data_IF_335345344203
#
_entry.id   IF_335345344203
#
_cell.length_a   1.000
_cell.length_b   1.000
_cell.length_c   1.000
_cell.angle_alpha   90.00
_cell.angle_beta   90.00
_cell.angle_gamma   90.00
#
_symmetry.space_group_name_H-M   'P 1'
#
loop_
_entity.id
_entity.type
_entity.pdbx_description
1 polymer ?
#
# COMPACT_ATOMS: atom_id res chain seq x y z
N UNK A 1 11.54 16.61 14.01
CA UNK A 1 10.33 18.00 14.01
C UNK A 1 8.94 17.49 14.41
N UNK A 2 8.37 18.44 15.52
CA UNK A 2 6.69 17.98 15.73
C UNK A 2 6.19 18.65 15.62
N UNK A 3 4.85 18.01 14.76
CA UNK A 3 3.58 18.64 14.33
C UNK A 3 2.59 18.49 14.37
N UNK A 4 1.05 19.11 14.69
CA UNK A 4 0.03 18.65 14.36
C UNK A 4 -0.51 18.86 12.78
N UNK A 5 -1.35 18.19 12.36
CA UNK A 5 -2.54 18.68 10.84
C UNK A 5 -4.04 17.83 11.31
N UNK A 6 -4.54 18.24 10.59
CA UNK A 6 -6.37 18.04 10.14
C UNK A 6 -6.40 17.89 9.27
N UNK A 7 -7.16 16.47 9.12
CA UNK A 7 -7.68 15.91 8.13
C UNK A 7 -9.07 15.94 7.86
N UNK A 8 -9.55 16.51 6.16
CA UNK A 8 -10.77 16.63 6.14
C UNK A 8 -11.18 14.94 5.90
N UNK A 9 -12.98 14.65 6.32
CA UNK A 9 -13.23 13.35 5.73
C UNK A 9 -13.28 12.80 4.31
N UNK A 10 -13.05 13.94 3.22
CA UNK A 10 -12.95 13.57 2.02
C UNK A 10 -11.52 13.06 1.23
N UNK A 11 -10.84 13.63 1.94
CA UNK A 11 -9.15 13.53 2.21
C UNK A 11 -9.36 12.15 2.66
N UNK A 12 -9.77 11.84 4.16
CA UNK A 12 -9.26 10.63 4.61
C UNK A 12 -9.78 9.72 4.05
N UNK A 13 -10.97 9.58 3.21
CA UNK A 13 -11.22 8.54 2.17
C UNK A 13 -10.42 8.24 0.91
N UNK A 14 -9.88 9.72 0.57
CA UNK A 14 -9.16 8.99 -0.43
C UNK A 14 -7.71 8.39 -0.31
N UNK A 15 -7.23 8.47 1.04
CA UNK A 15 -6.24 8.63 1.97
C UNK A 15 -6.37 6.88 2.14
N UNK A 16 -7.62 6.39 2.30
CA UNK A 16 -7.85 4.78 2.81
C UNK A 16 -8.26 4.76 1.25
N UNK A 17 -8.30 5.03 0.11
CA UNK A 17 -8.59 4.32 -1.01
C UNK A 17 -6.80 4.21 -1.43
N UNK A 18 -6.20 5.18 -1.47
CA UNK A 18 -5.14 4.75 -2.00
C UNK A 18 -4.13 3.84 -1.32
N UNK A 19 -4.46 3.68 0.66
CA UNK A 19 -4.14 3.00 1.08
C UNK A 19 -4.33 1.40 1.03
N UNK A 20 -5.58 1.54 -0.12
CA UNK A 20 -5.96 0.40 -0.34
C UNK A 20 -5.13 -0.45 -1.68
N UNK A 21 -4.90 0.57 -2.47
CA UNK A 21 -4.54 0.32 -4.05
C UNK A 21 -2.94 0.22 -3.48
N UNK A 22 -2.24 0.66 -2.80
CA UNK A 22 -0.68 1.16 -2.61
C UNK A 22 -0.39 -0.23 -2.25
N UNK A 23 -1.18 -0.93 -1.18
CA UNK A 23 -0.95 -2.37 -0.52
C UNK A 23 -1.78 -3.75 -1.45
N UNK A 24 -2.87 -3.05 -2.26
CA UNK A 24 -2.68 -4.42 -3.47
C UNK A 24 -1.60 -4.19 -4.46
N UNK A 25 -0.71 -3.13 -4.66
CA UNK A 25 0.27 -3.16 -5.83
C UNK A 25 0.76 -4.61 -5.57
N UNK A 26 1.50 -4.00 -4.30
CA UNK A 26 2.33 -5.22 -4.06
C UNK A 26 1.43 -6.62 -4.09
N UNK A 27 0.59 -6.85 -3.58
CA UNK A 27 -0.13 -8.17 -3.77
C UNK A 27 -0.20 -9.10 -5.24
N UNK A 28 -0.83 -7.92 -6.50
CA UNK A 28 -1.41 -7.24 -7.63
C UNK A 28 0.06 -8.07 -8.55
N UNK A 29 1.31 -7.72 -7.96
CA UNK A 29 2.74 -7.86 -8.93
C UNK A 29 3.03 -9.92 -8.03
N UNK A 30 2.93 -10.25 -6.92
CA UNK A 30 3.01 -11.51 -6.78
C UNK A 30 1.82 -12.34 -6.87
N UNK A 31 0.54 -12.10 -7.03
CA UNK A 31 -0.61 -12.91 -8.22
C UNK A 31 -0.25 -12.93 -9.24
N UNK A 32 0.39 -11.63 -9.96
CA UNK A 32 0.73 -12.10 -11.60
C UNK A 32 2.18 -13.23 -11.60
N UNK A 33 3.10 -12.65 -10.73
CA UNK A 33 4.16 -13.86 -10.63
C UNK A 33 3.76 -15.46 -10.23
N UNK A 34 2.47 -16.04 -9.60
CA UNK A 34 2.07 -17.16 -9.31
C UNK A 34 1.02 -17.34 -10.80
N UNK A 35 0.13 -16.48 -11.39
CA UNK A 35 -0.17 -16.72 -12.26
C UNK A 35 0.18 -16.77 -13.93
N UNK A 36 1.22 -16.09 -13.86
CA UNK A 36 2.49 -16.56 -14.92
C UNK A 36 3.39 -17.82 -14.51
N UNK A 37 3.96 -18.46 -13.61
CA UNK A 37 3.54 -19.74 -13.18
C UNK A 37 2.85 -20.81 -13.60
N UNK A 38 1.39 -20.14 -13.46
CA UNK A 38 0.72 -21.51 -13.08
C UNK A 38 0.40 -21.09 -14.98
N UNK A 39 0.20 -20.16 -15.49
CA UNK A 39 0.33 -20.33 -17.20
C UNK A 39 0.97 -21.02 -18.21
N UNK A 40 2.21 -21.08 -17.33
CA UNK A 40 3.84 -21.56 -17.52
C UNK A 40 3.40 -23.45 -17.57
N UNK A 41 2.77 -23.97 -16.56
CA UNK A 41 2.75 -24.83 -16.17
C UNK A 41 1.27 -25.81 -16.39
N UNK A 42 0.32 -24.78 -17.34
CA UNK A 42 -0.94 -25.08 -17.81
C UNK A 42 -0.30 -25.38 -19.68
N UNK A 43 0.59 -23.95 -19.97
CA UNK A 43 1.26 -24.57 -21.19
C UNK A 43 1.72 -25.98 -21.21
N UNK A 44 2.89 -25.72 -20.61
CA UNK A 44 3.58 -26.79 -20.07
C UNK A 44 3.19 -28.72 -20.31
N UNK A 45 1.70 -28.52 -19.76
CA UNK A 45 0.57 -29.58 -19.77
C UNK A 45 -0.11 -29.61 -21.12
N UNK A 46 -0.32 -28.65 -21.63
CA UNK A 46 -0.91 -28.47 -23.15
C UNK A 46 -0.28 -29.40 -24.11
N UNK A 47 1.44 -28.78 -23.93
CA UNK A 47 2.59 -29.65 -24.96
C UNK A 47 2.43 -30.83 -24.47
N UNK A 48 2.96 -31.38 -23.51
CA UNK A 48 2.96 -32.75 -22.78
C UNK A 48 1.29 -33.56 -23.47
N UNK A 49 0.40 -32.49 -23.63
CA UNK A 49 -0.79 -33.07 -23.86
C UNK A 49 -1.17 -33.19 -25.05
N UNK A 50 -0.23 -33.64 -26.05
CA UNK A 50 -0.32 -34.10 -27.60
C UNK A 50 -0.49 -35.44 -28.08
N UNK A 51 -0.36 -36.66 -26.86
CA UNK A 51 -1.01 -38.17 -27.12
C UNK A 51 -2.41 -38.18 -26.37
N UNK A 52 -2.70 -38.84 -27.49
CA UNK A 52 -4.43 -38.69 -27.59
C UNK A 52 -5.50 -38.74 -26.30
N UNK A 53 -5.13 -39.32 -25.54
CA UNK A 53 -6.35 -40.18 -24.81
C UNK A 53 -7.66 -39.35 -23.77
N UNK A 54 -6.90 -38.42 -23.72
CA UNK A 54 -7.84 -37.73 -22.06
C UNK A 54 -8.03 -36.29 -22.29
N UNK A 55 -7.78 -35.37 -23.37
CA UNK A 55 -7.33 -34.13 -23.16
C UNK A 55 -8.28 -33.30 -23.17
N UNK A 56 -9.38 -32.68 -23.89
CA UNK A 56 -10.60 -31.78 -23.70
C UNK A 56 -11.15 -31.38 -22.67
N UNK A 57 -11.62 -31.72 -21.76
CA UNK A 57 -11.76 -32.18 -20.45
C UNK A 57 -10.93 -31.76 -19.24
N UNK A 58 -9.49 -31.93 -19.56
CA UNK A 58 -8.66 -31.43 -18.64
C UNK A 58 -7.79 -29.89 -19.00
N UNK A 59 -8.44 -29.87 -20.51
CA UNK A 59 -8.01 -28.45 -20.95
C UNK A 59 -8.58 -27.50 -20.22
N UNK A 60 -10.24 -27.92 -20.23
CA UNK A 60 -11.32 -27.05 -19.99
C UNK A 60 -11.21 -26.53 -18.89
N UNK A 61 -10.44 -27.84 -17.65
CA UNK A 61 -10.61 -27.68 -16.34
C UNK A 61 -9.66 -26.70 -15.85
N UNK A 62 -8.25 -26.71 -16.59
CA UNK A 62 -7.11 -25.69 -16.73
C UNK A 62 -7.64 -24.04 -17.58
N UNK A 63 -7.80 -24.01 -18.18
CA UNK A 63 -8.84 -23.22 -18.66
C UNK A 63 -9.75 -22.65 -17.63
N UNK A 64 -10.53 -22.90 -17.36
CA UNK A 64 -11.58 -22.54 -16.37
C UNK A 64 -11.12 -22.32 -15.20
N UNK A 65 -10.28 -22.70 -14.44
CA UNK A 65 -8.96 -22.12 -13.17
C UNK A 65 -8.34 -21.37 -13.54
N UNK A 66 -7.89 -20.56 -14.40
CA UNK A 66 -7.09 -19.78 -15.25
C UNK A 66 -7.84 -18.07 -15.36
N UNK A 67 -9.20 -18.65 -15.84
CA UNK A 67 -10.13 -17.68 -15.60
C UNK A 67 -10.48 -17.34 -14.43
N UNK A 68 -11.28 -18.49 -13.25
CA UNK A 68 -11.31 -18.15 -12.31
C UNK A 68 -10.09 -16.98 -11.60
N UNK A 69 -9.11 -17.53 -11.57
CA UNK A 69 -8.50 -16.88 -10.69
C UNK A 69 -7.85 -15.70 -11.15
N UNK A 70 -8.03 -15.39 -12.57
CA UNK A 70 -8.01 -13.66 -13.20
C UNK A 70 -9.50 -12.81 -12.39
N UNK A 71 -10.32 -13.42 -12.39
CA UNK A 71 -11.97 -13.01 -11.76
C UNK A 71 -11.17 -12.54 -10.25
N UNK A 72 -10.80 -13.53 -10.13
CA UNK A 72 -10.89 -13.04 -8.29
C UNK A 72 -9.80 -11.85 -8.22
N UNK A 73 -8.51 -11.89 -8.85
CA UNK A 73 -7.88 -10.64 -8.67
C UNK A 73 -8.63 -9.28 -9.28
N UNK A 74 -9.59 -9.56 -9.97
CA UNK A 74 -10.15 -8.00 -10.09
C UNK A 74 -10.97 -7.52 -9.04
N UNK A 75 -11.68 -8.78 -8.60
CA UNK A 75 -13.20 -8.28 -7.64
C UNK A 75 -12.62 -8.41 -6.21
N UNK A 76 -11.30 -8.69 -5.97
CA UNK A 76 -10.79 -8.64 -4.52
C UNK A 76 -10.53 -7.30 -4.01
N UNK A 77 -9.99 -6.12 -4.96
CA UNK A 77 -9.76 -5.11 -4.75
C UNK A 77 -10.71 -4.26 -4.59
N UNK A 78 -11.46 -4.22 -5.71
CA UNK A 78 -12.85 -3.04 -5.45
C UNK A 78 -14.10 -3.62 -4.16
N UNK A 79 -14.04 -4.70 -3.75
CA UNK A 79 -14.80 -4.98 -2.38
C UNK A 79 -13.55 -4.97 -1.29
N UNK A 80 -12.57 -5.00 -1.40
CA UNK A 80 -11.60 -4.31 -0.07
C UNK A 80 -11.50 -2.80 -0.22
N UNK A 81 -11.36 -1.97 -1.47
CA UNK A 81 -11.76 -0.88 -1.58
C UNK A 81 -13.18 -0.06 -0.91
N UNK A 82 -14.26 -1.19 -0.74
CA UNK A 82 -15.65 -0.35 -0.62
C UNK A 82 -15.77 -1.23 0.95
N UNK A 83 -14.91 -2.02 1.41
CA UNK A 83 -15.26 -2.01 2.84
C UNK A 83 -14.53 -1.77 3.91
N UNK A 84 -13.55 -1.10 3.04
CA UNK A 84 -12.58 0.21 4.10
C UNK A 84 -12.95 1.24 3.83
N UNK A 85 -13.79 1.94 2.85
CA UNK A 85 -14.70 3.11 3.06
C UNK A 85 -15.87 2.99 3.58
N UNK A 86 -16.25 1.99 3.82
CA UNK A 86 -17.69 1.83 4.83
C UNK A 86 -17.27 1.93 6.32
N UNK A 87 -15.98 1.06 6.38
CA UNK A 87 -15.07 0.82 7.30
C UNK A 87 -14.61 2.59 8.18
N UNK A 88 -14.11 3.64 7.27
CA UNK A 88 -14.03 4.60 7.51
C UNK A 88 -15.04 5.56 7.38
N UNK A 89 -16.22 5.52 6.96
CA UNK A 89 -17.32 6.03 6.84
C UNK A 89 -17.78 6.00 8.46
N UNK A 90 -17.97 4.45 8.68
CA UNK A 90 -18.20 4.36 10.24
C UNK A 90 -17.87 4.73 11.26
N UNK A 91 -16.74 4.72 11.41
CA UNK A 91 -15.72 5.47 12.30
C UNK A 91 -15.70 6.72 12.47
N UNK A 92 -16.04 7.75 11.49
CA UNK A 92 -15.88 9.48 11.35
C UNK A 92 -17.70 9.54 11.35
N UNK A 93 -18.64 8.89 11.46
CA UNK A 93 -20.06 9.12 10.84
C UNK A 93 -20.28 10.40 11.88
N UNK A 94 -19.85 11.10 12.83
CA UNK A 94 -20.05 12.35 13.23
C UNK A 94 -18.49 13.25 13.37
N UNK A 95 -17.53 12.96 12.64
CA UNK A 95 -17.03 13.86 13.17
C UNK A 95 -16.09 14.94 11.63
N UNK A 96 -16.24 15.67 11.48
CA UNK A 96 -15.92 16.60 10.43
C UNK A 96 -14.44 16.80 9.99
N UNK A 97 -13.47 16.63 10.99
CA UNK A 97 -12.11 16.54 10.77
C UNK A 97 -11.09 16.15 11.92
N UNK A 98 -9.95 15.08 11.84
CA UNK A 98 -9.11 14.75 12.37
C UNK A 98 -8.06 14.97 12.78
N UNK A 99 -7.89 15.19 13.70
CA UNK A 99 -6.62 15.81 14.43
C UNK A 99 -5.54 14.51 14.89
N UNK A 100 -4.41 14.33 14.19
CA UNK A 100 -2.98 13.92 14.59
C UNK A 100 -1.70 14.80 14.64
N UNK A 101 -1.22 14.63 15.99
CA UNK A 101 -0.23 15.09 16.34
C UNK A 101 1.06 13.69 16.25
N UNK A 102 2.03 14.50 15.33
CA UNK A 102 2.79 13.25 14.94
C UNK A 102 4.55 14.22 15.10
N UNK A 103 5.20 13.35 15.45
CA UNK A 103 6.11 13.35 15.68
C UNK A 103 7.43 12.54 14.65
N UNK A 104 8.50 13.16 13.94
CA UNK A 104 9.11 12.89 12.84
C UNK A 104 10.79 13.13 12.91
N UNK A 105 11.86 12.20 13.01
CA UNK A 105 13.23 12.65 13.47
C UNK A 105 14.19 11.40 13.16
N UNK A 106 15.06 11.39 12.87
CA UNK A 106 16.44 10.67 12.58
C UNK A 106 16.18 8.83 13.13
N UNK A 107 15.47 8.78 14.24
CA UNK A 107 14.97 7.24 13.95
C UNK A 107 14.04 7.00 14.18
N UNK A 108 12.50 7.72 13.69
CA UNK A 108 11.06 7.17 14.01
C UNK A 108 10.45 8.47 13.35
N UNK A 109 9.20 7.77 13.17
CA UNK A 109 7.67 8.55 12.67
C UNK A 109 6.94 7.90 13.83
N UNK A 110 6.24 9.13 14.94
CA UNK A 110 5.75 8.51 15.73
C UNK A 110 4.13 9.37 15.93
N UNK A 111 3.16 8.54 16.55
CA UNK A 111 1.79 9.03 16.50
C UNK A 111 1.59 9.48 18.31
N UNK A 112 0.88 10.40 18.16
CA UNK A 112 0.48 11.21 19.77
C UNK A 112 -1.14 10.92 19.51
N UNK A 113 -1.61 9.93 20.63
CA UNK A 113 -3.02 9.74 21.00
C UNK A 113 -3.20 10.32 21.88
N UNK A 114 -4.82 10.52 21.70
CA UNK A 114 -5.66 11.43 22.87
C UNK A 114 -5.46 10.89 24.62
N UNK A 115 -5.20 9.76 24.35
CA UNK A 115 -4.73 8.70 25.65
C UNK A 115 -3.48 9.28 26.37
N UNK A 116 -2.45 10.21 26.02
CA UNK A 116 -1.64 10.59 25.82
C UNK A 116 -0.59 9.22 25.37
N UNK A 117 -0.77 8.55 24.89
CA UNK A 117 0.30 7.38 24.38
C UNK A 117 0.67 7.25 23.28
N UNK A 118 1.95 7.24 22.33
CA UNK A 118 2.41 7.40 21.56
C UNK A 118 2.39 5.81 20.83
N UNK A 119 2.31 6.28 19.52
CA UNK A 119 2.43 4.95 18.81
C UNK A 119 3.44 5.22 17.96
N UNK A 120 4.55 4.45 18.11
CA UNK A 120 6.16 4.64 17.67
C UNK A 120 6.56 4.08 16.18
N UNK A 121 7.10 4.48 15.35
CA UNK A 121 7.32 3.89 13.75
C UNK A 121 8.55 3.95 13.59
N UNK A 122 10.07 2.84 14.23
CA UNK A 122 11.30 3.50 14.17
C UNK A 122 11.76 2.82 12.44
N UNK A 123 12.29 3.70 12.07
CA UNK A 123 12.36 3.97 10.34
C UNK A 123 13.33 2.90 10.19
N UNK A 124 13.87 2.50 11.25
CA UNK A 124 14.62 1.03 10.75
C UNK A 124 13.79 -0.58 10.39
N UNK A 125 12.93 -0.08 10.75
CA UNK A 125 11.43 -0.83 10.59
C UNK A 125 10.76 -0.65 9.84
N UNK A 126 11.11 0.08 9.08
CA UNK A 126 10.11 0.73 7.93
C UNK A 126 10.70 -0.01 6.47
N UNK A 127 9.47 -1.12 5.93
CA UNK A 127 9.80 -1.94 4.62
C UNK A 127 9.52 -1.41 3.41
N UNK A 128 8.43 -0.50 2.99
CA UNK A 128 7.73 0.00 2.59
C UNK A 128 7.30 1.71 2.61
N UNK A 129 7.57 2.72 1.93
CA UNK A 129 7.54 3.85 1.56
C UNK A 129 7.37 4.33 0.69
N UNK A 130 6.41 5.54 0.25
CA UNK A 130 6.24 6.12 -0.97
C UNK A 130 5.71 7.38 -0.48
N UNK A 131 6.04 8.55 -1.14
CA UNK A 131 5.68 10.03 -1.12
C UNK A 131 4.50 10.20 -2.65
N UNK A 132 3.32 11.19 -1.88
CA UNK A 132 2.08 11.46 -2.47
C UNK A 132 1.74 12.84 -3.08
N UNK A 133 2.78 13.80 -4.10
CA UNK A 133 1.75 15.22 -3.38
C UNK A 133 0.80 15.66 -3.92
N UNK A 134 0.33 14.58 -4.30
CA UNK A 134 -1.41 15.02 -4.97
C UNK A 134 -1.83 14.84 -3.69
N UNK A 135 -1.82 13.90 -2.57
CA UNK A 135 -2.45 14.17 -1.43
C UNK A 135 -1.21 15.03 -0.38
N UNK A 136 -0.09 14.92 -0.47
CA UNK A 136 0.58 15.98 -0.13
C UNK A 136 1.37 15.52 1.54
N UNK A 137 1.15 13.86 1.07
CA UNK A 137 1.80 13.42 2.07
C UNK A 137 2.63 11.71 1.67
N UNK A 138 3.08 11.08 3.15
CA UNK A 138 4.06 9.96 3.28
C UNK A 138 2.70 8.93 3.50
N UNK A 139 2.99 7.68 2.66
CA UNK A 139 2.18 6.21 2.88
C UNK A 139 3.91 5.46 3.69
N UNK A 140 3.39 4.47 4.35
CA UNK A 140 4.46 3.84 5.02
C UNK A 140 3.88 2.44 5.45
N UNK A 141 5.06 1.28 5.52
CA UNK A 141 4.76 -0.10 6.35
C UNK A 141 5.31 -0.52 6.99
N UNK A 142 5.75 -1.35 8.10
CA UNK A 142 6.66 -2.34 8.46
C UNK A 142 6.81 -3.28 8.11
N UNK A 143 5.51 -3.81 7.30
CA UNK A 143 5.22 -5.32 6.13
C UNK A 143 6.27 -4.65 4.64
N UNK A 144 7.10 -6.26 4.28
CA UNK A 144 7.38 -6.20 2.92
C UNK A 144 6.52 -6.01 1.75
N UNK A 145 4.98 -6.59 2.15
CA UNK A 145 4.24 -6.46 1.70
C UNK A 145 2.93 -5.55 1.51
N UNK A 146 3.49 -4.56 2.26
CA UNK A 146 2.82 -3.05 3.19
C UNK A 146 1.45 -3.49 3.22
N UNK A 147 1.71 -4.37 4.39
CA UNK A 147 0.24 -4.86 4.77
C UNK A 147 0.19 -4.06 6.18
N UNK A 148 -0.81 -3.27 6.12
CA UNK A 148 -0.87 -2.11 7.64
C UNK A 148 -0.44 -0.57 6.72
N UNK A 149 -0.80 -0.03 6.22
CA UNK A 149 -0.40 0.88 5.66
C UNK A 149 -0.96 2.45 6.75
N UNK A 150 0.26 3.26 6.98
CA UNK A 150 -0.35 4.06 7.61
C UNK A 150 0.19 5.30 6.55
N UNK A 151 -0.47 6.78 7.36
CA UNK A 151 -0.29 7.68 6.63
C UNK A 151 0.20 9.07 7.11
N UNK A 152 0.90 9.43 6.85
CA UNK A 152 1.12 11.06 7.32
C UNK A 152 0.92 12.38 6.73
N UNK A 153 0.43 13.64 6.65
CA UNK A 153 0.28 14.30 6.09
C UNK A 153 1.16 15.44 6.21
N UNK A 154 1.82 15.88 5.28
CA UNK A 154 2.96 16.92 5.19
C UNK A 154 2.82 18.32 4.80
N UNK A 155 0.96 18.20 4.14
CA UNK A 155 0.36 19.35 3.35
C UNK A 155 0.59 20.42 4.29
N UNK A 156 0.37 20.54 5.86
CA UNK A 156 0.72 21.83 6.60
C UNK A 156 1.98 22.15 6.46
N UNK A 157 3.07 21.86 5.97
CA UNK A 157 4.39 22.00 6.48
C UNK A 157 5.00 22.69 5.12
N UNK A 158 5.58 23.71 5.29
CA UNK A 158 6.53 24.85 4.04
C UNK A 158 6.51 23.44 3.24
N UNK A 159 7.58 24.13 2.42
CA UNK A 159 7.99 23.15 1.00
C UNK A 159 9.32 22.53 1.50
N UNK A 160 10.16 24.03 2.08
CA UNK A 160 11.34 23.57 2.45
C UNK A 160 11.60 22.62 3.50
N UNK A 161 10.08 23.02 4.41
CA UNK A 161 10.47 22.11 5.91
C UNK A 161 10.30 20.76 5.40
N UNK A 162 9.23 20.71 4.18
CA UNK A 162 8.81 18.94 3.78
C UNK A 162 9.94 18.11 3.39
N UNK A 163 10.41 19.28 2.52
CA UNK A 163 11.56 18.66 1.62
C UNK A 163 12.70 18.04 2.69
N UNK A 164 13.41 18.55 3.34
CA UNK A 164 13.95 18.58 5.08
C UNK A 164 13.57 17.37 5.74
N UNK A 165 12.11 17.03 6.10
CA UNK A 165 11.44 16.03 6.82
C UNK A 165 11.52 15.06 5.61
N UNK A 166 11.56 14.84 4.19
CA UNK A 166 11.40 13.51 3.53
C UNK A 166 13.12 13.13 3.29
N UNK A 167 13.83 14.28 3.25
CA UNK A 167 15.25 13.96 3.26
C UNK A 167 15.55 12.65 4.30
N UNK A 168 15.96 13.80 5.79
CA UNK A 168 15.53 13.21 6.62
C UNK A 168 15.78 11.58 6.63
N UNK A 169 14.00 11.32 6.53
CA UNK A 169 13.68 10.21 6.61
C UNK A 169 14.21 9.22 5.56
N UNK A 170 14.30 9.78 4.27
CA UNK A 170 15.67 9.01 3.23
C UNK A 170 17.01 8.93 3.76
N UNK A 171 17.52 9.36 4.09
CA UNK A 171 18.83 8.96 4.75
C UNK A 171 19.08 8.32 5.91
N UNK A 172 18.04 8.48 6.39
CA UNK A 172 18.12 6.83 7.95
C UNK A 172 17.21 5.83 7.78
N UNK A 173 16.46 5.76 7.09
CA UNK A 173 16.13 4.38 6.01
C UNK A 173 16.90 3.31 6.25
N UNK A 174 16.97 1.99 6.81
CA UNK A 174 17.88 1.02 6.08
C UNK A 174 17.74 -0.05 5.34
N UNK A 175 16.65 -0.18 5.14
CA UNK A 175 15.65 -1.19 4.22
C UNK A 175 16.14 -0.31 2.66
N UNK A 176 16.87 -0.99 1.87
CA UNK A 176 17.77 -0.22 0.35
C UNK A 176 16.17 -0.15 -0.45
N UNK A 177 14.98 -1.56 -0.76
CA UNK A 177 14.00 -1.15 -1.02
C UNK A 177 13.44 0.08 -0.60
N UNK A 178 13.21 0.49 0.35
CA UNK A 178 12.11 1.54 0.75
C UNK A 178 13.00 3.05 0.61
N UNK A 179 14.31 2.53 0.35
CA UNK A 179 15.12 4.19 0.38
C UNK A 179 14.76 4.23 -1.33
N UNK A 180 15.19 3.36 -1.56
CA UNK A 180 14.61 3.69 -2.98
C UNK A 180 13.03 3.88 -3.78
N UNK A 181 12.32 3.55 -2.71
CA UNK A 181 10.41 3.45 -2.87
C UNK A 181 10.84 5.16 -2.87
N UNK A 182 11.52 5.29 -2.01
CA UNK A 182 10.82 6.92 -1.33
C UNK A 182 11.89 8.32 -2.22
N UNK A 183 12.91 7.65 -3.02
CA UNK A 183 13.57 8.49 -3.37
C UNK A 183 13.02 8.58 -5.12
N UNK A 184 12.41 7.56 -5.40
CA UNK A 184 11.48 7.30 -6.64
C UNK A 184 10.89 8.15 -6.85
N UNK A 185 9.82 7.94 -5.42
CA UNK A 185 8.66 8.49 -5.70
C UNK A 185 8.94 10.08 -5.27
N UNK A 186 9.92 10.58 -4.51
CA UNK A 186 10.22 11.99 -4.58
C UNK A 186 10.67 13.28 -5.92
N UNK A 187 11.58 11.91 -6.26
CA UNK A 187 11.95 12.45 -7.97
C UNK A 187 11.12 12.29 -9.28
N UNK A 188 9.90 11.47 -9.40
CA UNK A 188 8.73 11.71 -10.19
C UNK A 188 7.90 13.11 -10.30
N UNK A 189 8.30 14.00 -8.92
CA UNK A 189 7.46 14.92 -9.61
C UNK A 189 8.47 16.36 -9.68
#
# INVERSE_FOLDING_TARGET
MEFTYEIEIQKALEVAKENVIYGYSFRKQKAKLIFSLLALICLIGIVLSVVPELRIFQLLVYIFWLVFSLMMVFIGEEMQIKALQNRTRKIYKNKEKLKHGVLINSEQIAYYKNDNSTMSFPLNSIRRITYRSDLGGLFFSKSRIARFVYFVDLSSLEETARLEVLNTILNNLKDVDAQKELRESISKE
#
